data_IF_298076115355
#
_entry.id   IF_298076115355
#
_cell.length_a   1.000
_cell.length_b   1.000
_cell.length_c   1.000
_cell.angle_alpha   90.00
_cell.angle_beta   90.00
_cell.angle_gamma   90.00
#
_symmetry.space_group_name_H-M   'P 1'
#
loop_
_entity.id
_entity.type
_entity.pdbx_description
1 polymer ?
#
# COMPACT_ATOMS: atom_id res chain seq x y z
N UNK A 1 16.58 20.04 14.39
CA UNK A 1 14.83 19.95 13.57
C UNK A 1 13.93 18.84 14.28
N UNK A 2 12.58 19.96 14.37
CA UNK A 2 11.67 19.13 15.35
C UNK A 2 10.72 18.36 14.66
N UNK A 3 10.65 16.64 14.79
CA UNK A 3 10.21 15.45 14.03
C UNK A 3 8.50 15.87 13.90
N UNK A 4 7.98 16.01 13.00
CA UNK A 4 6.54 16.67 13.20
C UNK A 4 6.08 15.24 13.66
N UNK A 5 5.01 15.42 14.88
CA UNK A 5 4.33 13.91 15.05
C UNK A 5 3.58 13.80 14.21
N UNK A 6 3.65 12.68 13.44
CA UNK A 6 2.53 12.00 12.66
C UNK A 6 1.06 11.69 13.28
N UNK A 7 0.30 12.48 12.94
CA UNK A 7 -1.39 12.47 13.06
C UNK A 7 -1.76 10.80 12.71
N UNK A 8 -2.00 10.25 13.82
CA UNK A 8 -2.87 8.93 13.19
C UNK A 8 -3.92 9.61 12.49
N UNK A 9 -4.83 8.64 11.53
CA UNK A 9 -6.36 9.17 11.47
C UNK A 9 -7.54 7.91 11.69
N UNK A 10 -8.35 9.24 11.61
CA UNK A 10 -9.67 8.15 12.16
C UNK A 10 -10.99 8.22 11.12
N UNK A 11 -11.79 7.63 11.50
CA UNK A 11 -13.14 7.48 10.47
C UNK A 11 -13.21 8.81 9.60
N UNK A 12 -13.85 10.15 10.44
CA UNK A 12 -13.87 11.47 9.61
C UNK A 12 -13.41 11.68 8.52
N UNK A 13 -11.97 11.41 9.02
CA UNK A 13 -10.81 11.46 7.39
C UNK A 13 -10.44 10.81 6.40
N UNK A 14 -11.58 9.84 6.33
CA UNK A 14 -11.45 8.88 5.22
C UNK A 14 -11.64 9.01 3.89
N UNK A 15 -13.03 10.35 3.66
CA UNK A 15 -12.98 10.55 2.23
C UNK A 15 -12.09 11.82 1.75
N UNK A 16 -11.37 12.64 2.38
CA UNK A 16 -10.35 13.20 2.60
C UNK A 16 -9.33 12.46 1.95
N UNK A 17 -8.48 11.04 2.92
CA UNK A 17 -7.75 10.05 2.75
C UNK A 17 -7.90 9.44 1.39
N UNK A 18 -9.00 9.10 1.02
CA UNK A 18 -9.74 8.43 -0.39
C UNK A 18 -9.13 9.67 -1.74
N UNK A 19 -9.21 10.79 -1.64
CA UNK A 19 -9.40 11.60 -2.31
C UNK A 19 -7.61 12.02 -2.58
N UNK A 20 -6.75 12.13 -1.57
CA UNK A 20 -5.63 12.00 -1.44
C UNK A 20 -4.74 10.95 -2.54
N UNK A 21 -5.27 10.14 -1.92
CA UNK A 21 -4.71 8.58 -1.95
C UNK A 21 -5.10 8.47 -3.60
N UNK A 22 -6.60 9.20 -4.30
CA UNK A 22 -6.26 9.27 -5.48
C UNK A 22 -5.44 9.54 -6.63
N UNK A 23 -5.59 10.97 -6.44
CA UNK A 23 -4.23 12.13 -7.08
C UNK A 23 -2.93 11.67 -6.57
N UNK A 24 -2.41 11.13 -5.47
CA UNK A 24 -0.84 10.39 -5.34
C UNK A 24 -1.11 8.83 -6.60
N UNK A 25 -1.86 8.33 -6.69
CA UNK A 25 -2.25 7.30 -7.24
C UNK A 25 -2.85 7.05 -8.90
N UNK A 26 -2.97 8.24 -9.31
CA UNK A 26 -3.58 8.83 -10.46
C UNK A 26 -3.08 7.79 -11.83
N UNK A 27 -1.69 7.44 -11.94
CA UNK A 27 -0.55 6.84 -12.67
C UNK A 27 -0.37 5.40 -12.26
N UNK A 28 -0.23 5.33 -11.40
CA UNK A 28 -0.10 3.76 -10.33
C UNK A 28 -0.61 2.32 -11.36
N UNK A 29 1.01 1.66 -11.60
CA UNK A 29 0.57 0.49 -12.27
C UNK A 29 -0.41 -0.15 -12.02
N UNK A 30 -0.34 -0.55 -10.57
CA UNK A 30 -1.68 -1.62 -9.84
C UNK A 30 -2.81 -0.67 -10.24
N UNK A 31 -3.15 0.10 -10.41
CA UNK A 31 -4.85 0.92 -10.87
C UNK A 31 -4.83 0.54 -12.17
N UNK A 32 -3.77 1.27 -12.94
CA UNK A 32 -4.03 0.77 -14.37
C UNK A 32 -4.52 -0.77 -14.42
N UNK A 33 -3.60 -1.77 -14.43
CA UNK A 33 -3.60 -3.14 -14.00
C UNK A 33 -5.04 -4.05 -13.55
N UNK A 34 -5.35 -3.15 -12.51
CA UNK A 34 -7.13 -4.01 -12.10
C UNK A 34 -8.04 -2.88 -12.64
N UNK A 35 -8.02 -1.83 -13.01
CA UNK A 35 -9.08 -1.55 -13.62
C UNK A 35 -9.51 -1.33 -15.00
N UNK A 36 -8.38 -1.53 -15.49
CA UNK A 36 -7.61 -1.01 -16.90
C UNK A 36 -8.64 0.30 -17.76
N UNK A 37 -7.81 0.95 -18.39
CA UNK A 37 -7.85 1.70 -19.06
C UNK A 37 -9.02 1.96 -20.42
N UNK A 38 -10.21 3.34 -20.09
CA UNK A 38 -9.71 4.36 -19.32
C UNK A 38 -10.39 3.92 -17.74
N UNK A 39 -9.73 4.23 -16.81
CA UNK A 39 -10.42 4.45 -15.84
C UNK A 39 -10.87 5.15 -15.04
N UNK A 40 -12.41 4.71 -14.75
CA UNK A 40 -13.54 5.54 -14.41
C UNK A 40 -13.16 5.79 -12.83
N UNK A 41 -13.62 7.73 -12.67
CA UNK A 41 -12.89 8.02 -11.21
C UNK A 41 -13.35 7.29 -10.45
N UNK A 42 -14.72 6.89 -10.98
CA UNK A 42 -16.24 5.97 -9.34
C UNK A 42 -14.80 4.69 -8.96
N UNK A 43 -14.69 4.51 -10.04
CA UNK A 43 -14.12 2.67 -10.14
C UNK A 43 -12.86 3.10 -8.86
N UNK A 44 -11.58 3.73 -8.94
CA UNK A 44 -10.46 4.26 -8.40
C UNK A 44 -11.07 4.47 -7.15
N UNK A 45 -12.15 5.74 -6.81
CA UNK A 45 -12.54 5.88 -5.35
C UNK A 45 -12.78 4.87 -5.00
N UNK A 46 -13.79 3.97 -5.36
CA UNK A 46 -14.09 2.72 -5.00
C UNK A 46 -13.55 1.80 -4.30
N UNK A 47 -12.28 1.88 -5.35
CA UNK A 47 -11.19 0.22 -4.90
C UNK A 47 -10.10 1.37 -3.68
N UNK A 48 -9.97 2.40 -3.87
CA UNK A 48 -8.94 2.70 -2.42
C UNK A 48 -9.80 3.32 -1.64
N UNK A 49 -11.24 3.49 -1.34
CA UNK A 49 -12.16 3.56 -0.37
C UNK A 49 -12.44 2.06 0.42
N UNK A 50 -12.37 0.90 -0.28
CA UNK A 50 -12.00 -0.48 0.64
C UNK A 50 -10.94 -0.57 1.16
N UNK A 51 -9.29 -0.10 -0.18
CA UNK A 51 -8.29 -0.15 0.86
C UNK A 51 -8.14 0.75 2.12
N UNK A 52 -8.82 1.99 2.22
CA UNK A 52 -8.49 2.74 3.23
C UNK A 52 -9.38 2.38 4.47
N UNK A 53 -10.72 1.72 4.09
CA UNK A 53 -11.63 1.09 5.08
C UNK A 53 -10.88 -0.17 5.63
N UNK A 54 -10.39 -1.19 5.02
CA UNK A 54 -9.84 -2.00 5.90
C UNK A 54 -8.26 -1.30 6.36
N UNK A 55 -7.74 -0.76 5.96
CA UNK A 55 -6.73 0.21 6.53
C UNK A 55 -7.20 0.60 8.08
N UNK A 56 -8.23 1.29 8.31
CA UNK A 56 -8.58 1.66 9.36
C UNK A 56 -9.24 0.48 10.35
N UNK A 57 -9.57 -0.83 10.14
CA UNK A 57 -10.00 -1.57 11.08
C UNK A 57 -9.09 -2.53 11.31
N UNK A 58 -8.59 -2.98 10.61
CA UNK A 58 -7.35 -3.56 10.73
C UNK A 58 -5.92 -3.40 10.59
N UNK A 59 -5.81 -2.03 10.25
CA UNK A 59 -4.15 -1.29 10.29
C UNK A 59 -4.21 -0.01 11.07
N UNK A 60 -3.66 1.14 10.74
CA UNK A 60 -3.03 2.21 10.60
C UNK A 60 -2.88 3.13 9.81
N UNK A 61 -3.37 4.26 9.62
CA UNK A 61 -2.99 5.32 8.80
C UNK A 61 -2.99 6.42 9.31
N UNK A 62 -1.08 7.19 9.00
CA UNK A 62 -1.01 8.53 9.57
C UNK A 62 -0.59 9.32 8.31
N UNK A 63 -1.15 10.69 8.47
CA UNK A 63 -0.45 11.93 7.90
C UNK A 63 0.70 13.12 8.44
N UNK A 64 0.84 13.65 7.56
CA UNK A 64 2.03 14.73 8.19
C UNK A 64 1.14 15.69 8.72
N UNK A 65 1.60 17.33 9.26
CA UNK A 65 1.01 18.04 9.86
C UNK A 65 0.17 18.57 8.92
N UNK A 66 0.94 18.76 7.38
CA UNK A 66 0.01 19.80 6.71
C UNK A 66 -1.10 18.58 5.34
N UNK A 67 -1.27 18.15 5.77
CA UNK A 67 -2.48 16.82 5.34
C UNK A 67 -2.06 16.56 3.98
N UNK A 68 -0.14 16.46 3.55
CA UNK A 68 -0.04 16.39 2.11
C UNK A 68 0.70 15.07 1.80
N UNK A 69 0.28 13.79 3.02
CA UNK A 69 0.73 12.51 2.87
C UNK A 69 0.63 11.55 3.70
N UNK A 70 0.29 10.19 3.90
CA UNK A 70 -0.19 9.33 4.00
C UNK A 70 0.83 8.64 4.04
N UNK A 71 0.75 7.26 4.99
CA UNK A 71 1.49 6.01 5.12
C UNK A 71 0.56 5.06 6.10
N UNK A 72 0.34 4.11 5.14
CA UNK A 72 -0.72 2.68 5.52
C UNK A 72 0.25 1.77 6.11
N UNK A 73 -0.11 1.15 6.87
CA UNK A 73 0.43 -0.16 8.08
C UNK A 73 -0.71 -0.48 8.16
N UNK A 74 -0.74 -2.57 7.90
CA UNK A 74 -1.84 -3.47 8.70
C UNK A 74 -0.81 -3.82 9.87
N UNK A 75 -1.33 -3.79 11.07
CA UNK A 75 -1.27 -5.33 12.14
C UNK A 75 -0.59 -6.40 11.55
N UNK A 76 0.55 -6.94 12.80
CA UNK A 76 1.05 -8.02 12.11
C UNK A 76 0.05 -9.29 12.23
N UNK A 77 -1.07 -9.22 12.81
CA UNK A 77 -1.99 -10.42 13.19
C UNK A 77 -3.08 -10.54 12.67
N UNK A 78 -3.40 -9.62 11.52
CA UNK A 78 -4.44 -9.18 10.58
C UNK A 78 -3.60 -10.25 8.93
N UNK A 79 -2.53 -10.44 9.04
CA UNK A 79 -2.09 -10.76 8.33
C UNK A 79 -1.93 -12.72 7.95
N UNK A 80 -2.66 -13.14 8.86
CA UNK A 80 -3.05 -14.57 9.12
C UNK A 80 -4.35 -14.90 8.76
N UNK A 81 -5.42 -13.88 8.24
CA UNK A 81 -6.65 -13.86 7.63
C UNK A 81 -7.00 -13.55 6.09
N UNK A 82 -6.01 -14.26 5.34
CA UNK A 82 -6.38 -13.10 4.11
C UNK A 82 -7.86 -13.87 3.14
N UNK A 83 -8.26 -14.70 3.70
CA UNK A 83 -9.37 -14.89 3.23
C UNK A 83 -10.40 -14.07 3.38
N UNK A 84 -10.75 -13.81 4.52
CA UNK A 84 -11.64 -12.63 4.77
C UNK A 84 -11.40 -11.28 4.08
N UNK A 85 -10.30 -10.65 4.09
CA UNK A 85 -10.18 -10.02 3.07
C UNK A 85 -10.77 -10.01 1.61
N UNK A 86 -10.49 -11.28 1.04
CA UNK A 86 -10.97 -11.54 -0.25
C UNK A 86 -12.78 -12.19 -0.56
N UNK A 87 -13.14 -12.67 0.85
CA UNK A 87 -14.47 -12.12 0.54
C UNK A 87 -15.05 -10.90 0.57
N UNK A 88 -14.86 -10.27 1.82
CA UNK A 88 -15.57 -8.83 1.30
C UNK A 88 -15.11 -8.26 0.40
N UNK A 89 -13.95 -8.46 -0.32
CA UNK A 89 -13.68 -7.46 -1.23
C UNK A 89 -14.43 -7.88 -3.02
N UNK A 90 -14.59 -9.39 -2.90
CA UNK A 90 -14.80 -10.02 -4.13
C UNK A 90 -15.92 -9.79 -5.04
N UNK A 91 -16.95 -10.16 -4.05
CA UNK A 91 -18.57 -10.04 -4.10
C UNK A 91 -18.75 -8.08 -4.42
N UNK A 92 -18.37 -7.24 -3.61
CA UNK A 92 -18.47 -6.10 -4.49
C UNK A 92 -17.66 -5.70 -5.78
N UNK A 93 -16.56 -6.30 -5.92
CA UNK A 93 -15.55 -5.69 -6.84
C UNK A 93 -16.06 -6.29 -7.96
N UNK A 94 -16.83 -7.39 -8.24
CA UNK A 94 -17.45 -7.69 -9.28
C UNK A 94 -18.72 -6.75 -9.85
N UNK A 95 -19.13 -6.14 -8.90
CA UNK A 95 -20.60 -5.29 -9.62
C UNK A 95 -19.55 -3.81 -10.08
N UNK A 96 -18.54 -3.49 -9.33
CA UNK A 96 -17.67 -2.05 -9.48
C UNK A 96 -16.58 -2.09 -10.39
N UNK A 97 -16.06 -3.59 -10.78
CA UNK A 97 -14.96 -3.82 -11.47
C UNK A 97 -15.17 -4.69 -12.98
N UNK A 98 -16.45 -5.34 -12.42
CA UNK A 98 -16.68 -6.41 -13.85
C UNK A 98 -15.99 -7.71 -13.59
N UNK A 99 -16.17 -8.35 -14.04
CA UNK A 99 -15.93 -9.97 -13.51
C UNK A 99 -13.75 -9.76 -14.23
N UNK A 100 -13.52 -9.40 -14.87
CA UNK A 100 -12.38 -9.19 -15.74
C UNK A 100 -11.33 -8.53 -14.57
N UNK A 101 -11.97 -7.37 -14.19
CA UNK A 101 -11.23 -6.45 -13.17
C UNK A 101 -10.87 -7.44 -12.00
N UNK A 102 -12.22 -8.08 -11.11
CA UNK A 102 -12.22 -8.90 -9.79
C UNK A 102 -11.00 -9.76 -9.63
N UNK A 103 -10.85 -10.34 -11.58
CA UNK A 103 -10.07 -11.72 -11.70
C UNK A 103 -8.50 -10.93 -11.20
N UNK A 104 -8.15 -10.25 -11.87
CA UNK A 104 -7.42 -9.09 -11.83
C UNK A 104 -6.71 -8.24 -10.30
N UNK A 105 -8.04 -7.88 -9.64
CA UNK A 105 -7.22 -7.58 -8.06
C UNK A 105 -6.72 -8.96 -7.52
N UNK A 106 -8.15 -10.29 -7.08
CA UNK A 106 -7.90 -11.75 -6.71
C UNK A 106 -6.57 -11.76 -7.22
N UNK A 107 -5.84 -12.01 -8.62
CA UNK A 107 -4.40 -12.14 -8.68
C UNK A 107 -3.32 -11.48 -8.17
N UNK A 108 -3.89 -10.37 -8.46
CA UNK A 108 -2.50 -9.42 -7.95
C UNK A 108 -2.49 -9.50 -6.22
N UNK A 109 -3.63 -9.57 -5.34
CA UNK A 109 -3.77 -10.07 -3.91
C UNK A 109 -2.77 -10.96 -3.70
N UNK A 110 -2.96 -12.17 -4.47
CA UNK A 110 -2.48 -13.93 -4.11
C UNK A 110 -1.31 -13.28 -4.65
N UNK A 111 -0.70 -12.85 -5.29
CA UNK A 111 0.98 -12.63 -6.02
C UNK A 111 1.42 -12.08 -5.04
N UNK A 112 1.21 -10.77 -4.81
CA UNK A 112 1.90 -10.09 -3.66
C UNK A 112 1.75 -10.76 -2.64
N UNK A 113 0.72 -11.71 -2.00
CA UNK A 113 0.63 -12.56 -0.80
C UNK A 113 1.80 -13.48 -1.04
N UNK A 114 1.86 -14.27 -2.28
CA UNK A 114 2.81 -15.15 -2.08
C UNK A 114 4.27 -14.80 -1.98
N UNK A 115 4.79 -13.85 -3.13
CA UNK A 115 5.88 -13.40 -2.88
C UNK A 115 6.22 -12.93 -1.18
N UNK A 116 5.35 -12.03 -0.70
CA UNK A 116 5.69 -11.80 1.11
C UNK A 116 5.98 -13.01 1.74
N UNK A 117 5.30 -13.98 1.57
CA UNK A 117 5.64 -15.77 1.81
C UNK A 117 6.80 -15.89 1.76
N UNK A 118 7.05 -15.75 0.34
CA UNK A 118 8.84 -16.59 -0.09
C UNK A 118 9.80 -15.68 0.80
N UNK A 119 9.17 -14.59 1.02
CA UNK A 119 10.25 -13.14 1.16
C UNK A 119 10.47 -13.24 2.59
N UNK A 120 9.47 -13.65 3.68
CA UNK A 120 9.29 -13.42 5.17
C UNK A 120 8.74 -14.61 5.41
N UNK A 121 8.68 -15.82 6.54
CA UNK A 121 8.42 -16.17 7.47
C UNK A 121 8.41 -15.67 9.05
N UNK A 122 6.76 -15.70 9.49
CA UNK A 122 6.68 -15.41 11.13
C UNK A 122 5.87 -13.76 10.34
N UNK A 123 6.05 -13.17 12.01
CA UNK A 123 5.02 -11.95 12.32
C UNK A 123 6.14 -10.89 11.63
N UNK A 124 5.48 -9.90 10.99
CA UNK A 124 5.76 -8.89 10.21
C UNK A 124 4.89 -7.13 10.43
N UNK A 125 5.29 -6.25 10.50
CA UNK A 125 4.79 -4.97 9.98
C UNK A 125 4.61 -5.00 8.80
N UNK A 126 3.67 -4.70 7.87
CA UNK A 126 3.32 -4.75 6.23
C UNK A 126 2.95 -3.11 6.36
N UNK A 127 3.74 -2.95 5.73
CA UNK A 127 3.60 -1.45 4.82
C UNK A 127 2.64 -1.13 3.61
N UNK A 128 1.54 -0.53 3.88
CA UNK A 128 0.87 -0.53 2.18
C UNK A 128 1.09 -0.04 1.19
N UNK A 129 1.70 1.60 1.79
CA UNK A 129 2.19 2.57 0.79
C UNK A 129 2.34 4.02 1.61
N UNK A 130 2.73 4.50 0.22
CA UNK A 130 3.13 5.60 0.64
C UNK A 130 2.92 6.72 -0.28
N UNK A 131 1.54 7.76 0.28
CA UNK A 131 1.05 8.36 -0.82
C UNK A 131 1.52 9.76 -0.74
N UNK A 132 1.69 10.70 -1.67
CA UNK A 132 2.28 12.51 -1.61
C UNK A 132 1.37 13.15 -2.37
N UNK A 133 0.68 13.80 -1.81
CA UNK A 133 0.03 15.08 -2.71
C UNK A 133 0.29 15.52 -3.91
N UNK A 134 0.44 15.01 -5.32
CA UNK A 134 1.48 15.83 -6.12
C UNK A 134 2.03 17.25 -6.12
N UNK A 135 1.45 17.96 -5.74
CA UNK A 135 1.97 19.35 -5.45
C UNK A 135 3.13 19.43 -4.78
N UNK A 136 3.14 18.39 -3.54
CA UNK A 136 4.02 18.09 -2.39
C UNK A 136 5.15 17.57 -2.30
N UNK A 137 5.30 16.30 -3.91
CA UNK A 137 6.21 15.64 -3.86
C UNK A 137 7.43 15.97 -4.09
N UNK A 138 8.91 15.27 -3.77
CA UNK A 138 9.95 15.66 -4.19
C UNK A 138 10.79 16.85 -3.47
N UNK A 139 9.76 17.48 -2.41
CA UNK A 139 10.37 17.74 -1.12
C UNK A 139 10.32 16.83 0.26
N UNK A 140 10.80 15.41 -0.19
CA UNK A 140 11.18 15.05 1.07
C UNK A 140 9.95 14.55 2.13
N UNK A 141 8.26 14.81 1.80
CA UNK A 141 7.43 14.58 2.66
C UNK A 141 7.31 13.43 3.33
N UNK A 142 6.70 12.40 1.41
CA UNK A 142 7.11 11.29 2.21
C UNK A 142 8.01 10.47 2.74
N UNK A 143 9.34 10.73 2.88
CA UNK A 143 9.99 10.06 3.61
C UNK A 143 10.16 10.97 5.22
N UNK A 144 9.90 11.68 5.37
CA UNK A 144 9.96 12.35 6.86
C UNK A 144 8.72 11.56 7.55
N UNK A 145 7.22 11.75 6.73
CA UNK A 145 6.14 10.81 7.39
C UNK A 145 7.07 9.13 7.81
N UNK A 146 7.67 8.38 6.66
CA UNK A 146 7.61 6.85 7.02
C UNK A 146 8.71 6.72 7.80
N UNK A 147 9.66 7.90 7.73
CA UNK A 147 10.79 7.81 8.92
C UNK A 147 10.21 7.73 10.39
N UNK A 148 9.10 8.64 10.77
CA UNK A 148 8.68 9.07 11.48
C UNK A 148 8.29 7.82 11.92
N UNK A 149 7.03 7.39 11.10
CA UNK A 149 6.13 6.49 11.42
C UNK A 149 6.82 4.97 11.81
N UNK A 150 8.12 4.85 11.14
CA UNK A 150 9.02 3.95 11.66
C UNK A 150 9.58 3.52 13.02
N UNK A 151 9.85 5.26 13.58
CA UNK A 151 10.66 5.30 14.47
C UNK A 151 9.09 5.07 16.03
N UNK A 152 7.68 5.29 15.43
CA UNK A 152 7.33 5.33 16.44
C UNK A 152 6.65 3.47 16.33
N UNK A 153 7.21 2.47 15.90
CA UNK A 153 6.91 1.21 15.91
C UNK A 153 7.37 0.69 16.51
N UNK A 154 8.40 0.92 17.34
CA UNK A 154 9.64 0.97 18.46
C UNK A 154 9.46 -1.23 18.39
N UNK A 155 9.25 -1.61 17.89
CA UNK A 155 8.97 -3.08 17.60
C UNK A 155 10.01 -4.22 16.77
N UNK A 156 10.61 -5.35 17.41
CA UNK A 156 11.59 -6.17 16.94
C UNK A 156 10.90 -6.69 15.33
N UNK A 157 10.06 -6.67 15.42
CA UNK A 157 9.11 -7.39 14.22
C UNK A 157 10.10 -6.70 12.84
N UNK A 158 10.43 -7.44 11.26
CA UNK A 158 11.13 -6.82 10.54
C UNK A 158 9.57 -5.99 10.38
N UNK A 159 9.21 -5.59 8.62
CA UNK A 159 8.24 -4.17 8.28
C UNK A 159 8.92 -5.15 6.73
N UNK A 160 7.92 -5.19 6.01
CA UNK A 160 7.71 -5.73 4.57
C UNK A 160 6.86 -4.55 3.59
N UNK A 161 6.85 -4.20 2.65
CA UNK A 161 6.60 -3.23 1.85
C UNK A 161 6.50 -4.41 0.53
N UNK A 162 5.34 -4.22 -0.26
CA UNK A 162 5.33 -4.84 -1.86
C UNK A 162 5.05 -3.12 -2.84
N UNK A 163 6.25 -2.88 -3.55
CA UNK A 163 5.53 -2.20 -4.76
C UNK A 163 6.08 -2.49 -6.12
N UNK A 164 5.04 -1.79 -6.93
CA UNK A 164 5.18 -1.95 -8.37
C UNK A 164 5.31 -0.87 -9.60
N UNK A 165 6.06 0.22 -8.61
CA UNK A 165 6.56 1.07 -9.28
C UNK A 165 8.28 1.19 -9.17
N UNK A 166 9.52 0.73 -10.42
CA UNK A 166 10.84 0.47 -10.06
C UNK A 166 11.50 2.06 -9.45
N UNK A 167 10.69 3.40 -10.20
CA UNK A 167 11.79 4.61 -9.79
C UNK A 167 11.68 4.78 -7.66
N UNK A 168 10.58 3.72 -7.60
CA UNK A 168 10.64 3.82 -5.81
C UNK A 168 11.56 3.00 -5.26
N UNK A 169 11.91 2.57 -5.81
CA UNK A 169 12.94 1.12 -4.59
C UNK A 169 13.75 2.48 -3.81
N UNK A 170 14.83 2.82 -4.85
CA UNK A 170 15.95 3.81 -4.00
C UNK A 170 15.03 4.69 -2.92
N UNK A 171 14.08 5.11 -3.10
CA UNK A 171 13.50 5.54 -2.10
C UNK A 171 13.06 4.75 -0.60
N UNK A 172 12.90 3.41 -0.60
CA UNK A 172 12.42 2.68 0.49
C UNK A 172 14.34 1.96 0.57
N UNK A 173 14.97 1.70 -0.01
CA UNK A 173 16.30 1.54 -0.09
C UNK A 173 16.93 2.58 1.19
N UNK A 174 16.76 4.09 0.64
CA UNK A 174 17.12 4.92 1.90
C UNK A 174 16.59 4.98 3.23
N UNK A 175 15.46 4.36 3.12
CA UNK A 175 14.97 4.10 4.65
C UNK A 175 15.07 2.85 5.08
N UNK A 176 16.21 2.21 4.24
CA UNK A 176 16.88 0.83 5.14
C UNK A 176 15.63 -0.37 4.95
N UNK A 177 15.28 -0.07 3.59
CA UNK A 177 14.86 -1.27 3.14
C UNK A 177 15.72 -1.91 1.93
N UNK A 178 15.65 -3.44 2.15
CA UNK A 178 16.44 -4.36 1.25
C UNK A 178 15.13 -4.95 0.29
N UNK A 179 16.33 -5.37 -0.74
CA UNK A 179 15.37 -6.14 -2.01
C UNK A 179 15.15 -7.50 -1.86
N UNK A 180 14.41 -8.10 -1.29
CA UNK A 180 13.57 -9.69 -1.00
C UNK A 180 13.09 -10.39 -1.72
N UNK A 181 12.48 -10.35 -2.86
CA UNK A 181 12.15 -10.73 -4.24
C UNK A 181 11.63 -9.95 -5.38
N UNK A 182 11.37 -10.69 -6.35
CA UNK A 182 10.79 -9.93 -7.68
C UNK A 182 9.57 -11.00 -8.16
N UNK A 183 8.56 -10.63 -8.66
CA UNK A 183 8.10 -11.59 -9.46
C UNK A 183 6.80 -9.99 -9.90
N UNK A 184 5.80 -11.36 -11.58
CA UNK A 184 5.20 -10.23 -12.32
C UNK A 184 4.35 -10.70 -11.80
N UNK A 185 3.25 -9.64 -12.50
CA UNK A 185 1.63 -10.06 -11.81
C UNK A 185 1.15 -9.78 -13.55
N UNK A 186 0.15 -11.26 -14.02
CA UNK A 186 -0.71 -11.08 -14.92
C UNK A 186 0.12 -11.18 -16.70
N UNK A 187 -0.69 -11.92 -17.53
CA UNK A 187 0.16 -12.19 -18.79
C UNK A 187 -1.19 -11.93 -19.85
N UNK A 188 -0.92 -10.88 -20.53
CA UNK A 188 -2.39 -11.18 -22.26
C UNK A 188 -2.09 -9.34 -22.40
N UNK A 189 -3.32 -8.93 -22.42
CA UNK A 189 -4.08 -7.35 -23.22
C UNK A 189 -3.95 -6.43 -21.85
N UNK A 190 -3.91 -6.70 -20.75
CA UNK A 190 -3.29 -5.91 -19.85
C UNK A 190 -2.74 -5.83 -19.50
N UNK A 191 -0.99 -6.36 -20.01
CA UNK A 191 -0.06 -6.02 -19.21
C UNK A 191 0.72 -6.65 -18.45
N UNK A 192 1.77 -6.74 -18.02
CA UNK A 192 2.88 -7.44 -17.08
C UNK A 192 3.05 -6.44 -16.39
N UNK A 193 2.32 -7.02 -14.87
CA UNK A 193 2.75 -5.39 -13.77
C UNK A 193 3.50 -6.34 -12.67
N UNK A 194 5.12 -5.24 -13.10
CA UNK A 194 6.11 -5.98 -12.29
C UNK A 194 5.87 -6.03 -10.26
N UNK A 195 6.28 -6.53 -10.16
CA UNK A 195 6.06 -6.64 -8.04
C UNK A 195 7.46 -6.72 -7.62
N UNK A 196 7.95 -5.66 -7.02
CA UNK A 196 9.47 -6.06 -6.31
C UNK A 196 8.76 -6.48 -4.32
N UNK A 197 9.28 -7.48 -3.69
CA UNK A 197 9.19 -7.39 -2.33
C UNK A 197 10.62 -6.57 -1.75
N UNK A 198 10.39 -5.68 -0.63
CA UNK A 198 10.80 -5.39 0.26
C UNK A 198 10.85 -5.46 1.57
N UNK A 199 12.28 -5.99 2.11
CA UNK A 199 11.74 -6.39 3.45
C UNK A 199 12.90 -5.11 3.99
N UNK A 200 12.78 -4.88 5.13
CA UNK A 200 13.39 -4.48 6.51
C UNK A 200 13.52 -4.78 7.75
N UNK A 201 14.61 -5.02 7.68
CA UNK A 201 14.99 -6.20 8.91
C UNK A 201 14.79 -5.37 10.56
N UNK A 202 14.53 -6.46 11.45
CA UNK A 202 14.10 -6.08 12.82
C UNK A 202 15.12 -5.22 13.27
N UNK A 203 15.25 -3.89 14.24
CA UNK A 203 16.50 -3.10 14.60
C UNK A 203 16.64 -4.14 15.48
N UNK A 204 18.46 -4.42 15.03
CA UNK A 204 19.02 -5.61 16.19
C UNK A 204 19.20 -4.53 17.64
N UNK A 205 18.89 -5.39 18.73
CA UNK A 205 18.94 -4.54 20.34
C UNK A 205 20.57 -4.45 20.49
#
# INVERSE_FOLDING_TARGET
>A
MRHAIPRRLEAPDLEWAVALLGQAMAAHPALSYVCAPPIGARRQHWLLRQLLDYVFRHGVAYTNAAGTALVLWLHPTELRRPWALQLRLLLPAIWWLGWAGSQRLRRLIRTVAWLRRQSLAGPHHLLLGVAVHPAAQGRGEGRRLLAATLALRQSPLPCYFSGQVPSQLAFYQGLGFELAGHCTVGEGPAGVLSNWGLLRPAARK
#
